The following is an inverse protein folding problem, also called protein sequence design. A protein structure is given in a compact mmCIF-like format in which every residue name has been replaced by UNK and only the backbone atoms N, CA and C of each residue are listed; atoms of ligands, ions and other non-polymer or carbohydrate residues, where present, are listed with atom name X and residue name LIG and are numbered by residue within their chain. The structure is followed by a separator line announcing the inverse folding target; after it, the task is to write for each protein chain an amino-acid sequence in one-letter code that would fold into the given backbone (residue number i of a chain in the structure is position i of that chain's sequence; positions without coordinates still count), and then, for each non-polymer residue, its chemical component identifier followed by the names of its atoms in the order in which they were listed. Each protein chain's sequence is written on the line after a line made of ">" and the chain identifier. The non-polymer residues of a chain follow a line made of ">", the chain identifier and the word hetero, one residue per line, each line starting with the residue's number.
data_IF_878047401420
#
_entry.id   IF_878047401420
#
_cell.length_a   1.000
_cell.length_b   1.000
_cell.length_c   1.000
_cell.angle_alpha   90.00
_cell.angle_beta   90.00
_cell.angle_gamma   90.00
#
_symmetry.space_group_name_H-M   'P 1'
#
loop_
_entity.id
_entity.type
_entity.pdbx_description
1 polymer ?
#
# COMPACT_ATOMS: atom_id res chain seq x y z
N UNK A 1 17.29 1.61 -1.04
CA UNK A 1 16.84 1.89 -2.17
C UNK A 1 15.51 1.65 -2.51
N UNK A 2 15.00 2.61 -3.03
CA UNK A 2 13.75 2.77 -3.60
C UNK A 2 13.46 2.16 -4.89
N UNK A 3 14.37 1.59 -5.49
CA UNK A 3 13.87 0.92 -6.73
C UNK A 3 13.68 -0.54 -7.12
N UNK A 4 13.24 -1.22 -6.32
CA UNK A 4 13.31 -2.88 -5.94
C UNK A 4 12.09 -2.39 -4.93
N UNK A 5 10.67 -3.66 -5.44
CA UNK A 5 9.79 -4.21 -4.82
C UNK A 5 9.61 -5.42 -4.81
N UNK A 6 9.68 -6.48 -3.72
CA UNK A 6 9.89 -7.41 -3.47
C UNK A 6 8.71 -8.09 -3.52
N UNK A 7 8.31 -9.32 -3.88
CA UNK A 7 7.73 -10.07 -3.54
C UNK A 7 7.75 -11.63 -2.89
N UNK A 8 7.28 -11.86 -1.96
CA UNK A 8 7.41 -13.44 -1.15
C UNK A 8 6.51 -14.18 -2.57
N UNK A 9 7.11 -15.40 -3.28
CA UNK A 9 6.64 -16.28 -4.10
C UNK A 9 5.29 -16.97 -3.58
N UNK A 10 4.91 -17.12 -2.06
CA UNK A 10 3.95 -17.49 -1.67
C UNK A 10 1.97 -16.47 -1.98
N UNK A 11 2.96 -14.86 -2.72
CA UNK A 11 1.78 -14.39 -2.93
C UNK A 11 0.53 -15.01 -4.00
N UNK A 12 1.30 -15.98 -4.72
CA UNK A 12 0.42 -16.67 -5.92
C UNK A 12 -0.75 -17.65 -5.66
N UNK A 13 -0.44 -17.99 -4.26
CA UNK A 13 -1.19 -18.83 -3.37
C UNK A 13 -2.44 -18.14 -2.22
N UNK A 14 -2.15 -17.02 -2.71
CA UNK A 14 -3.02 -16.08 -1.62
C UNK A 14 -4.20 -15.61 -2.55
N UNK A 15 -5.33 -15.79 -1.81
CA UNK A 15 -6.30 -15.23 -2.68
C UNK A 15 -6.25 -14.04 -3.33
N UNK A 16 -5.62 -12.82 -3.22
CA UNK A 16 -5.32 -11.85 -4.15
C UNK A 16 -5.15 -11.72 -5.52
N UNK A 17 -4.14 -13.09 -5.64
CA UNK A 17 -3.79 -13.43 -7.04
C UNK A 17 -4.99 -13.81 -7.56
N UNK A 18 -6.13 -14.40 -7.29
CA UNK A 18 -7.32 -14.78 -8.11
C UNK A 18 -7.48 -14.11 -9.00
N UNK A 19 -7.50 -12.75 -8.42
CA UNK A 19 -8.08 -11.61 -8.92
C UNK A 19 -7.18 -10.54 -9.97
N UNK A 20 -7.10 -10.74 -11.27
CA UNK A 20 -6.10 -10.04 -11.48
C UNK A 20 -5.82 -8.28 -11.44
N UNK A 21 -6.91 -7.81 -11.50
CA UNK A 21 -7.03 -6.63 -11.11
C UNK A 21 -6.93 -6.38 -9.82
N UNK A 22 -7.23 -6.63 -8.61
CA UNK A 22 -7.16 -6.68 -7.12
C UNK A 22 -5.40 -6.96 -7.08
N UNK A 23 -4.67 -8.18 -7.85
CA UNK A 23 -3.34 -8.29 -7.67
C UNK A 23 -2.62 -7.01 -7.97
N UNK A 24 -3.12 -6.67 -9.13
CA UNK A 24 -2.35 -5.14 -10.11
C UNK A 24 -2.42 -3.77 -8.79
N UNK A 25 -3.44 -4.17 -8.23
CA UNK A 25 -4.00 -2.65 -7.10
C UNK A 25 -2.71 -3.06 -5.81
N UNK A 26 -2.77 -4.02 -5.86
CA UNK A 26 -1.80 -4.75 -4.27
C UNK A 26 -0.69 -4.29 -4.89
N UNK A 27 -0.03 -4.67 -6.06
CA UNK A 27 1.71 -4.32 -6.34
C UNK A 27 1.15 -3.02 -6.74
N UNK A 28 0.77 -2.21 -7.10
CA UNK A 28 0.54 -0.48 -7.06
C UNK A 28 0.44 -0.02 -5.65
N UNK A 29 0.03 -0.32 -4.70
CA UNK A 29 -0.43 0.58 -3.38
C UNK A 29 1.54 0.20 -3.14
N UNK A 30 1.56 -1.38 -2.87
CA UNK A 30 3.70 -1.75 -3.02
C UNK A 30 4.24 -0.79 -3.55
N UNK A 31 3.58 0.05 -4.59
CA UNK A 31 5.07 0.55 -5.51
C UNK A 31 4.71 2.49 -4.92
N UNK A 32 3.52 2.31 -4.39
CA UNK A 32 3.45 4.19 -4.16
C UNK A 32 3.65 4.37 -2.32
N UNK A 33 3.88 3.38 -2.06
CA UNK A 33 3.93 3.77 -0.01
C UNK A 33 5.76 4.20 -0.04
N UNK A 34 5.68 4.80 0.90
CA UNK A 34 6.76 5.75 0.94
C UNK A 34 7.98 4.42 1.20
N UNK A 35 9.17 4.44 0.76
CA UNK A 35 10.28 3.44 1.02
C UNK A 35 11.54 3.97 2.06
N UNK A 36 10.81 5.34 2.42
CA UNK A 36 11.99 5.82 3.16
C UNK A 36 10.71 7.21 4.15
N UNK A 37 11.28 7.06 5.76
CA UNK A 37 10.42 8.03 6.00
C UNK A 37 10.86 9.61 5.33
N UNK A 38 9.62 9.87 5.84
CA UNK A 38 10.05 11.59 4.72
C UNK A 38 8.89 12.38 5.33
N UNK A 39 9.28 13.93 4.96
CA UNK A 39 8.24 14.93 5.03
C UNK A 39 7.32 15.26 3.42
N UNK A 40 5.81 15.20 4.16
CA UNK A 40 4.97 15.54 3.13
C UNK A 40 4.46 17.16 3.14
N UNK A 41 3.81 17.24 2.18
CA UNK A 41 2.55 18.91 2.48
C UNK A 41 1.41 18.45 2.01
N UNK A 42 0.59 18.08 2.76
CA UNK A 42 -0.61 17.78 1.99
C UNK A 42 -1.55 18.36 3.05
N UNK A 43 -3.10 19.32 1.96
CA UNK A 43 -3.78 20.25 2.36
C UNK A 43 -3.54 21.94 3.63
N UNK A 44 -1.77 21.74 3.27
CA UNK A 44 -1.35 22.86 3.68
C UNK A 44 -1.03 22.25 5.68
N UNK A 45 -0.87 20.93 5.98
CA UNK A 45 -0.50 20.38 6.94
C UNK A 45 0.93 19.58 6.35
N UNK A 46 2.17 19.88 7.30
CA UNK A 46 3.25 19.13 6.96
C UNK A 46 3.21 17.41 8.23
N UNK A 47 3.42 16.19 7.17
CA UNK A 47 3.31 15.31 7.89
C UNK A 47 5.13 14.59 7.86
N UNK A 48 4.97 13.70 8.27
CA UNK A 48 6.22 12.58 8.41
C UNK A 48 5.56 11.51 8.10
N UNK A 49 5.37 11.06 6.83
CA UNK A 49 5.32 9.84 6.16
C UNK A 49 6.16 8.85 6.87
N UNK A 50 6.05 7.64 7.36
CA UNK A 50 6.53 6.60 7.55
C UNK A 50 6.75 5.64 6.58
N UNK A 51 8.31 4.79 6.79
CA UNK A 51 8.16 3.65 5.87
C UNK A 51 6.90 3.36 5.59
N UNK A 52 6.52 2.74 4.29
CA UNK A 52 5.02 1.66 3.87
C UNK A 52 3.84 2.48 3.89
N UNK A 53 3.90 3.84 4.49
CA UNK A 53 2.24 4.83 4.49
C UNK A 53 2.48 5.70 3.02
N UNK A 54 1.19 5.61 2.50
CA UNK A 54 0.84 6.70 2.09
C UNK A 54 -0.36 7.72 1.91
N UNK A 55 -0.24 8.53 1.31
CA UNK A 55 -1.63 8.98 1.62
C UNK A 55 -2.83 8.78 0.25
N UNK A 56 -3.58 8.66 0.68
CA UNK A 56 -4.31 7.75 -0.72
C UNK A 56 -5.57 8.25 -0.13
N UNK A 57 -7.00 8.95 -1.06
CA UNK A 57 -8.06 8.69 -0.98
C UNK A 57 -8.74 7.93 -1.72
N UNK A 58 -10.22 7.39 -1.38
CA UNK A 58 -10.90 6.47 -2.18
C UNK A 58 -11.02 7.56 -3.45
N UNK A 59 -11.34 8.74 -3.62
CA UNK A 59 -11.25 9.40 -5.05
C UNK A 59 -9.95 9.31 -5.38
N UNK A 60 -8.97 9.50 -4.83
CA UNK A 60 -7.81 9.62 -5.73
C UNK A 60 -7.46 8.05 -6.45
N UNK A 61 -7.55 6.81 -5.58
CA UNK A 61 -7.57 5.37 -6.51
C UNK A 61 -8.60 5.57 -7.27
N UNK A 62 -9.86 5.82 -7.07
CA UNK A 62 -10.67 5.52 -8.24
C UNK A 62 -10.28 6.30 -9.78
N UNK A 63 -9.60 7.68 -9.61
CA UNK A 63 -8.72 8.05 -10.51
C UNK A 63 -7.87 7.45 -11.17
N UNK A 64 -7.05 7.28 -10.40
CA UNK A 64 -5.73 5.94 -10.52
C UNK A 64 -6.09 4.59 -10.95
N UNK A 65 -6.99 4.36 -10.60
CA UNK A 65 -7.05 2.76 -11.19
C UNK A 65 -8.41 2.97 -11.93
N UNK A 66 -9.07 3.82 -12.21
CA UNK A 66 -9.98 3.77 -13.16
C UNK A 66 -10.93 2.59 -13.22
N UNK A 67 -11.91 2.81 -11.67
CA UNK A 67 -12.69 2.02 -11.50
C UNK A 67 -13.58 2.78 -10.55
N UNK A 68 -14.86 1.87 -10.61
CA UNK A 68 -15.68 2.94 -9.75
C UNK A 68 -15.78 2.54 -8.30
N UNK A 69 -16.11 3.54 -7.55
CA UNK A 69 -15.62 3.42 -5.90
C UNK A 69 -16.08 2.27 -5.32
N UNK A 70 -17.15 1.92 -5.81
CA UNK A 70 -17.57 1.26 -4.85
C UNK A 70 -16.71 -0.81 -4.87
N UNK A 71 -16.38 -0.96 -6.22
CA UNK A 71 -15.62 -1.95 -6.26
C UNK A 71 -14.25 -1.56 -5.50
N UNK A 72 -13.67 0.04 -5.33
CA UNK A 72 -12.11 0.44 -4.73
C UNK A 72 -12.19 0.12 -3.35
N UNK A 73 -13.61 0.41 -2.68
CA UNK A 73 -14.18 0.21 -1.16
C UNK A 73 -13.68 -1.29 -0.99
N UNK A 74 -14.47 -1.68 -2.06
CA UNK A 74 -14.91 -3.03 -1.77
C UNK A 74 -13.25 -3.77 -1.66
N UNK A 75 -12.07 -3.50 -2.46
CA UNK A 75 -10.89 -3.74 -2.32
C UNK A 75 -10.29 -3.66 -1.26
N UNK A 76 -9.80 -2.42 -0.72
CA UNK A 76 -9.73 -2.22 0.32
C UNK A 76 -10.26 -2.42 1.94
N UNK A 77 -11.41 -3.15 1.75
CA UNK A 77 -12.19 -3.86 2.87
C UNK A 77 -11.28 -5.09 3.05
N UNK A 78 -11.25 -5.66 1.43
CA UNK A 78 -10.60 -7.15 1.53
C UNK A 78 -9.41 -7.20 2.29
N UNK A 79 -8.88 -6.31 1.83
CA UNK A 79 -7.34 -6.09 1.83
C UNK A 79 -7.29 -6.04 3.72
N UNK A 80 -7.90 -4.99 4.17
CA UNK A 80 -7.91 -4.10 5.75
C UNK A 80 -8.10 -5.40 6.65
N UNK A 81 -9.38 -6.34 6.11
CA UNK A 81 -9.63 -7.31 6.85
C UNK A 81 -8.59 -8.26 6.69
N UNK A 82 -7.99 -8.56 5.85
CA UNK A 82 -6.78 -9.80 5.91
C UNK A 82 -5.43 -9.29 6.63
N UNK A 83 -5.59 -7.97 7.66
CA UNK A 83 -4.49 -7.35 7.91
C UNK A 83 -3.13 -7.11 6.87
N UNK A 84 -3.57 -6.69 5.56
CA UNK A 84 -2.90 -6.41 4.74
C UNK A 84 -2.27 -4.80 4.91
N UNK A 85 -3.45 -4.30 5.12
CA UNK A 85 -3.15 -2.67 5.61
C UNK A 85 -4.01 -2.23 6.92
N UNK A 86 -3.62 -0.89 7.37
CA UNK A 86 -4.48 -0.16 7.94
C UNK A 86 -4.72 1.10 7.42
N UNK A 87 -5.68 1.65 7.67
CA UNK A 87 -6.34 3.16 7.34
C UNK A 87 -6.49 3.87 8.18
N UNK A 88 -6.32 5.19 8.67
CA UNK A 88 -6.02 6.06 9.50
C UNK A 88 -6.58 7.43 8.73
N UNK A 89 -7.07 8.36 9.62
CA UNK A 89 -7.43 10.02 8.86
C UNK A 89 -6.31 10.75 9.74
N UNK A 90 -5.78 11.58 8.92
CA UNK A 90 -4.88 12.74 10.54
C UNK A 90 -5.59 14.09 10.11
N UNK A 91 -5.95 14.63 11.11
CA UNK A 91 -6.45 15.80 11.10
C UNK A 91 -7.63 15.96 10.29
N UNK A 92 -8.07 14.83 10.23
CA UNK A 92 -9.40 15.12 10.26
C UNK A 92 -9.80 14.72 8.60
N UNK A 93 -8.88 14.74 7.93
CA UNK A 93 -9.09 14.78 6.80
C UNK A 93 -7.81 13.78 5.27
N UNK A 94 -6.69 13.82 6.19
CA UNK A 94 -5.65 13.28 5.31
C UNK A 94 -5.92 11.46 5.96
N UNK A 95 -6.40 10.85 4.70
CA UNK A 95 -6.29 9.73 4.76
C UNK A 95 -5.23 8.89 4.12
N UNK A 96 -4.49 8.26 5.38
CA UNK A 96 -3.64 7.27 5.26
C UNK A 96 -3.58 6.01 5.04
N UNK A 97 -2.96 5.12 4.11
CA UNK A 97 -2.97 4.09 4.80
C UNK A 97 -1.37 3.50 4.57
N UNK A 98 -1.19 2.42 5.24
CA UNK A 98 0.45 1.90 6.00
C UNK A 98 -0.03 0.32 5.55
N UNK A 99 0.75 0.04 4.90
CA UNK A 99 1.02 -1.39 4.51
C UNK A 99 1.82 -2.30 5.63
N UNK A 100 0.87 -3.58 6.41
CA UNK A 100 1.29 -3.82 8.06
C UNK A 100 2.03 -4.54 7.24
N UNK A 101 3.43 -5.30 8.07
CA UNK A 101 4.19 -5.56 7.94
C UNK A 101 5.69 -5.16 6.98
N UNK A 102 5.14 -4.04 6.69
CA UNK A 102 5.91 -3.49 5.45
C UNK A 102 7.69 -3.21 5.55
N UNK A 103 8.34 -3.48 6.77
CA UNK A 103 9.26 -4.07 7.26
C UNK A 103 9.80 -5.65 7.03
N UNK A 104 9.24 -6.14 7.01
CA UNK A 104 9.40 -7.67 6.91
C UNK A 104 9.17 -7.85 5.60
N UNK A 105 8.21 -7.46 4.78
CA UNK A 105 8.16 -7.63 3.01
C UNK A 105 9.53 -7.02 2.07
N UNK A 106 9.43 -5.63 2.99
CA UNK A 106 10.54 -5.28 2.06
C UNK A 106 11.67 -4.33 2.36
N UNK A 107 12.49 -5.55 3.01
CA UNK A 107 13.92 -5.40 3.97
C UNK A 107 14.74 -5.61 3.50
N UNK A 108 15.59 -4.60 3.56
CA UNK A 108 16.98 -3.99 3.25
C UNK A 108 17.93 -4.96 2.83
N UNK A 109 17.79 -5.30 1.60
CA UNK A 109 18.80 -5.58 1.12
C UNK A 109 19.91 -7.14 1.84
N UNK A 110 19.03 -7.25 2.36
CA UNK A 110 19.70 -8.34 2.70
C UNK A 110 19.75 -9.79 2.80
N UNK A 111 18.73 -9.69 2.59
CA UNK A 111 18.81 -11.37 2.71
C UNK A 111 17.87 -11.56 1.72
N UNK A 112 19.32 -12.32 1.28
CA UNK A 112 19.37 -12.79 -0.31
C UNK A 112 17.84 -13.70 0.22
N UNK A 113 18.48 -14.98 1.19
CA UNK A 113 17.34 -16.18 1.16
C UNK A 113 15.74 -15.70 1.05
N UNK A 114 15.80 -14.40 1.31
CA UNK A 114 14.23 -14.24 1.54
C UNK A 114 13.59 -13.71 0.59
N UNK A 115 14.27 -13.48 -0.46
CA UNK A 115 13.72 -12.99 -1.97
C UNK A 115 13.10 -13.33 -2.66
N UNK A 116 12.93 -14.28 -2.71
CA UNK A 116 12.35 -15.11 -3.47
C UNK A 116 11.43 -15.87 -3.54
#
# INVERSE_FOLDING_TARGET
>A
MGNWIKLNRDITAHWIFQDAEFFKWWFDLLAMVAWRDHEVMHDGHLFTLKRGQVIASISYLTERWGRNRKRIIRFLQLIEKDGMITRTVRNRQTPILTICNYEHYQQQGDTIGDTI
#
